data_IF_117374857838
#
_entry.id   IF_117374857838
#
_cell.length_a   1.000
_cell.length_b   1.000
_cell.length_c   1.000
_cell.angle_alpha   90.00
_cell.angle_beta   90.00
_cell.angle_gamma   90.00
#
_symmetry.space_group_name_H-M   'P 1'
#
loop_
_entity.id
_entity.type
_entity.pdbx_description
1 polymer ?
#
# COMPACT_ATOMS: atom_id res chain seq x y z
N UNK A 1 43.71 -68.26 -37.77
CA UNK A 1 44.43 -67.30 -37.02
C UNK A 1 43.93 -65.60 -37.83
N UNK A 2 43.63 -65.17 -36.88
CA UNK A 2 43.10 -63.88 -36.78
C UNK A 2 42.18 -63.16 -37.91
N UNK A 3 40.54 -62.98 -38.32
CA UNK A 3 40.11 -62.07 -39.02
C UNK A 3 39.97 -61.29 -37.84
N UNK A 4 40.37 -59.57 -38.55
CA UNK A 4 40.14 -58.82 -38.06
C UNK A 4 39.26 -57.66 -38.33
N UNK A 5 38.21 -57.39 -38.01
CA UNK A 5 37.11 -56.08 -38.06
C UNK A 5 37.05 -54.98 -37.63
N UNK A 6 37.08 -53.92 -38.38
CA UNK A 6 37.01 -52.56 -38.21
C UNK A 6 36.05 -51.88 -37.23
N UNK A 7 36.63 -51.43 -36.20
CA UNK A 7 35.68 -50.27 -35.44
C UNK A 7 35.15 -49.19 -36.18
N UNK A 8 33.96 -49.04 -36.55
CA UNK A 8 34.21 -47.37 -37.58
C UNK A 8 33.23 -46.80 -36.30
N UNK A 9 33.46 -46.26 -35.23
CA UNK A 9 32.34 -45.11 -34.17
C UNK A 9 32.46 -44.04 -35.43
N UNK A 10 30.87 -43.57 -35.68
CA UNK A 10 29.94 -42.52 -36.06
C UNK A 10 29.52 -41.79 -34.39
N UNK A 11 30.17 -40.60 -34.29
CA UNK A 11 29.66 -39.70 -33.15
C UNK A 11 28.66 -38.72 -33.59
N UNK A 12 27.63 -39.07 -32.70
CA UNK A 12 26.29 -38.33 -33.16
C UNK A 12 26.96 -37.17 -31.87
N UNK A 13 27.08 -35.73 -32.59
CA UNK A 13 26.84 -34.80 -32.07
C UNK A 13 25.66 -34.56 -31.30
N UNK A 14 25.10 -34.39 -30.08
CA UNK A 14 24.13 -34.09 -29.78
C UNK A 14 24.06 -32.33 -29.85
N UNK A 15 23.64 -31.51 -30.16
CA UNK A 15 23.37 -30.00 -30.03
C UNK A 15 22.15 -29.96 -29.24
N UNK A 16 22.30 -29.94 -27.82
CA UNK A 16 21.16 -28.92 -26.79
C UNK A 16 21.28 -27.82 -27.31
N UNK A 17 19.78 -27.23 -27.94
CA UNK A 17 19.57 -26.05 -28.14
C UNK A 17 19.30 -25.75 -26.91
N UNK A 18 20.03 -24.40 -26.31
CA UNK A 18 19.73 -23.78 -25.06
C UNK A 18 18.26 -22.49 -25.85
N UNK A 19 17.11 -22.64 -25.19
CA UNK A 19 16.31 -22.20 -25.37
C UNK A 19 16.34 -21.08 -24.58
N UNK A 20 17.49 -19.79 -24.78
CA UNK A 20 17.20 -18.02 -24.15
C UNK A 20 16.02 -18.25 -23.90
N UNK A 21 15.06 -17.67 -23.28
CA UNK A 21 14.05 -16.92 -23.41
C UNK A 21 14.54 -15.75 -22.93
N UNK A 22 14.39 -14.85 -24.04
CA UNK A 22 14.27 -13.40 -23.93
C UNK A 22 13.68 -12.68 -22.85
N UNK A 23 14.15 -11.99 -21.48
CA UNK A 23 12.89 -11.22 -21.13
C UNK A 23 12.31 -9.97 -22.04
N UNK A 24 10.90 -10.10 -21.65
CA UNK A 24 10.45 -8.68 -22.75
C UNK A 24 11.03 -7.67 -21.94
N UNK A 25 11.39 -6.72 -22.94
CA UNK A 25 12.14 -5.39 -22.83
C UNK A 25 11.06 -4.58 -21.78
N UNK A 26 11.36 -3.73 -20.82
CA UNK A 26 10.21 -3.26 -19.51
C UNK A 26 9.51 -2.40 -20.86
N UNK A 27 7.78 -2.27 -20.96
CA UNK A 27 7.76 -1.46 -21.63
C UNK A 27 7.02 -0.28 -20.79
N UNK A 28 7.11 1.47 -21.25
CA UNK A 28 6.36 2.07 -20.58
C UNK A 28 4.86 2.27 -20.58
N UNK A 29 4.26 1.72 -19.68
CA UNK A 29 2.77 1.73 -20.03
C UNK A 29 1.97 3.27 -19.93
N UNK A 30 1.65 3.05 -21.50
CA UNK A 30 0.93 4.58 -21.81
C UNK A 30 -0.27 4.48 -20.96
N UNK A 31 -0.41 5.31 -19.61
CA UNK A 31 -1.60 5.79 -19.17
C UNK A 31 -2.84 6.79 -19.93
N UNK A 32 -3.46 6.93 -18.94
CA UNK A 32 -4.94 7.53 -19.87
C UNK A 32 -6.26 7.64 -19.11
N UNK A 33 -6.80 8.83 -18.84
CA UNK A 33 -7.72 9.21 -18.02
C UNK A 33 -7.63 9.52 -17.20
N UNK A 34 -7.89 9.44 -15.39
CA UNK A 34 -7.50 10.24 -14.23
C UNK A 34 -6.40 9.69 -13.65
N UNK A 35 -5.06 10.28 -14.06
CA UNK A 35 -3.73 9.81 -14.08
C UNK A 35 -3.30 10.91 -13.27
N UNK A 36 -3.71 11.82 -12.68
CA UNK A 36 -3.08 13.04 -11.83
C UNK A 36 -2.93 12.70 -10.61
N UNK A 37 -1.89 11.95 -9.78
CA UNK A 37 -1.90 11.25 -8.37
C UNK A 37 -1.13 12.13 -7.60
N UNK A 38 -1.15 11.99 -6.29
CA UNK A 38 0.15 12.40 -5.37
C UNK A 38 -0.03 10.83 -4.28
N UNK A 39 0.79 10.54 -3.95
CA UNK A 39 1.43 9.53 -3.04
C UNK A 39 -0.23 8.30 -3.39
N UNK A 40 0.13 7.22 -4.53
CA UNK A 40 -0.75 6.80 -4.96
C UNK A 40 -0.67 5.28 -4.01
N UNK A 41 -1.46 4.65 -4.27
CA UNK A 41 -1.23 3.36 -3.44
C UNK A 41 -2.57 2.45 -4.62
N UNK A 42 -1.80 1.29 -4.39
CA UNK A 42 -2.70 0.06 -5.43
C UNK A 42 -3.02 -1.55 -4.89
N UNK A 43 -4.49 -1.80 -5.05
CA UNK A 43 -4.60 -3.10 -4.98
C UNK A 43 -5.59 -3.88 -5.72
N UNK A 44 -5.84 -4.95 -5.99
CA UNK A 44 -6.71 -5.44 -7.07
C UNK A 44 -7.82 -6.09 -6.16
N UNK A 45 -9.03 -6.16 -6.61
CA UNK A 45 -10.23 -7.02 -5.83
C UNK A 45 -10.85 -7.86 -7.85
N UNK A 46 -10.89 -9.15 -7.68
CA UNK A 46 -11.08 -9.91 -8.90
C UNK A 46 -10.76 -8.89 -9.99
N UNK A 47 -11.40 -9.10 -10.89
CA UNK A 47 -10.79 -8.30 -11.92
C UNK A 47 -10.34 -6.56 -12.28
N UNK A 48 -10.29 -6.13 -11.38
CA UNK A 48 -10.38 -4.42 -10.92
C UNK A 48 -9.19 -3.60 -9.84
N UNK A 49 -8.37 -3.37 -10.82
CA UNK A 49 -7.67 -2.42 -9.76
C UNK A 49 -8.07 -1.41 -9.14
N UNK A 50 -7.58 -0.78 -7.92
CA UNK A 50 -8.03 0.23 -7.63
C UNK A 50 -6.77 0.59 -6.95
N UNK A 51 -6.77 2.29 -7.09
CA UNK A 51 -5.80 3.16 -7.02
C UNK A 51 -6.35 4.12 -5.75
N UNK A 52 -5.34 4.47 -4.98
CA UNK A 52 -6.34 5.14 -3.76
C UNK A 52 -5.20 6.18 -3.31
N UNK A 53 -5.53 7.70 -3.47
CA UNK A 53 -4.55 8.68 -3.77
C UNK A 53 -4.69 9.93 -2.17
N UNK A 54 -3.77 10.50 -2.11
CA UNK A 54 -3.89 12.32 -1.04
C UNK A 54 -5.30 12.34 -1.58
N UNK A 55 -6.04 12.77 -0.84
CA UNK A 55 -7.04 14.02 -1.53
C UNK A 55 -7.86 14.97 -0.41
N UNK A 56 -8.14 15.83 -0.11
CA UNK A 56 -9.00 16.72 0.44
C UNK A 56 -8.65 18.71 -0.41
N UNK A 57 -7.36 17.94 -1.12
CA UNK A 57 -7.50 19.34 -2.27
C UNK A 57 -9.01 19.83 -3.53
N UNK A 58 -9.44 20.69 -3.10
CA UNK A 58 -10.48 21.98 -4.24
C UNK A 58 -11.81 20.75 -4.23
N UNK A 59 -12.13 20.21 -3.07
CA UNK A 59 -13.44 20.33 -2.73
C UNK A 59 -13.51 18.82 -3.47
N UNK A 60 -12.80 17.84 -3.43
CA UNK A 60 -12.49 16.23 -3.94
C UNK A 60 -12.60 15.25 -3.47
N UNK A 61 -13.80 15.61 -2.01
CA UNK A 61 -13.49 14.32 -1.27
C UNK A 61 -12.37 14.03 -0.69
N UNK A 62 -12.16 13.19 0.46
CA UNK A 62 -10.77 12.86 0.79
C UNK A 62 -10.75 11.08 0.35
N UNK A 63 -8.94 10.86 -0.15
CA UNK A 63 -8.93 9.77 -0.49
C UNK A 63 -9.81 9.33 -1.86
N UNK A 64 -9.55 10.15 -2.36
CA UNK A 64 -9.96 9.50 -4.13
C UNK A 64 -9.73 8.00 -4.64
N UNK A 65 -10.61 7.39 -5.50
CA UNK A 65 -10.58 6.07 -5.41
C UNK A 65 -10.76 6.16 -7.08
N UNK A 66 -9.73 6.21 -7.37
CA UNK A 66 -9.49 5.68 -9.23
C UNK A 66 -10.03 3.65 -9.42
N UNK A 67 -10.70 3.33 -10.33
CA UNK A 67 -10.60 2.50 -11.02
C UNK A 67 -10.17 1.87 -12.09
N UNK A 68 -9.11 0.82 -12.80
CA UNK A 68 -9.13 0.61 -13.97
C UNK A 68 -9.50 -1.34 -14.05
N UNK A 69 -9.44 -1.74 -15.15
CA UNK A 69 -9.88 -3.11 -15.52
C UNK A 69 -7.69 -3.77 -16.20
N UNK A 70 -7.06 -2.77 -16.38
CA UNK A 70 -6.24 -2.95 -18.12
C UNK A 70 -4.63 -2.13 -16.94
N UNK A 71 -5.34 -1.88 -15.79
CA UNK A 71 -3.93 -0.63 -15.68
C UNK A 71 -3.87 0.23 -16.54
N UNK A 72 -4.24 0.84 -17.55
CA UNK A 72 -3.60 1.93 -18.25
C UNK A 72 -4.88 2.71 -18.58
N UNK A 73 -6.10 2.49 -18.37
CA UNK A 73 -7.44 3.38 -18.41
C UNK A 73 -7.92 3.49 -17.12
N UNK A 74 -7.73 5.34 -16.23
CA UNK A 74 -7.82 5.27 -14.80
C UNK A 74 -9.14 6.10 -14.77
N UNK A 75 -10.50 5.42 -14.09
CA UNK A 75 -11.11 6.81 -13.80
C UNK A 75 -11.70 6.32 -12.03
N UNK A 76 -11.84 8.34 -11.75
CA UNK A 76 -12.53 7.86 -10.43
C UNK A 76 -13.84 7.83 -9.80
N UNK A 77 -13.95 6.88 -9.20
CA UNK A 77 -15.63 6.09 -8.86
C UNK A 77 -15.83 6.30 -7.79
N UNK A 78 -15.29 7.35 -7.19
CA UNK A 78 -15.76 7.71 -5.39
C UNK A 78 -14.29 8.40 -4.85
N UNK A 79 -14.64 8.64 -3.51
CA UNK A 79 -13.70 8.75 -2.85
C UNK A 79 -13.86 8.06 -1.43
N UNK A 80 -13.22 7.74 -0.24
CA UNK A 80 -13.48 7.24 1.21
C UNK A 80 -14.30 7.31 2.32
N UNK A 81 -13.96 8.96 1.94
CA UNK A 81 -14.52 9.54 2.79
C UNK A 81 -14.98 11.49 2.27
N UNK A 82 -16.23 11.33 2.48
CA UNK A 82 -17.18 12.73 1.75
C UNK A 82 -16.24 14.01 2.79
N UNK A 83 -16.56 13.71 4.55
CA UNK A 83 -16.08 14.53 5.24
C UNK A 83 -15.18 14.31 5.78
N UNK A 84 -14.04 14.87 6.57
CA UNK A 84 -13.16 14.18 7.53
C UNK A 84 -13.69 13.34 8.77
N UNK A 85 -12.58 12.41 9.08
CA UNK A 85 -13.26 11.64 10.38
C UNK A 85 -13.38 12.66 11.61
N UNK A 86 -14.33 12.85 12.63
CA UNK A 86 -14.60 13.73 13.60
C UNK A 86 -13.60 13.94 14.48
N UNK A 87 -12.56 12.89 14.82
CA UNK A 87 -11.40 12.76 15.46
C UNK A 87 -10.04 13.75 14.64
N UNK A 88 -10.41 13.68 13.60
CA UNK A 88 -9.33 14.51 12.82
C UNK A 88 -8.68 15.72 12.94
N UNK A 89 -10.05 16.82 12.92
CA UNK A 89 -9.60 18.15 13.54
C UNK A 89 -9.41 18.26 14.95
N UNK A 90 -9.97 17.42 15.83
CA UNK A 90 -9.96 17.74 17.35
C UNK A 90 -8.19 17.48 17.74
N UNK A 91 -7.72 16.02 17.19
CA UNK A 91 -6.35 15.78 17.40
C UNK A 91 -5.37 16.36 16.68
N UNK A 92 -6.14 16.60 15.50
CA UNK A 92 -4.83 17.74 14.44
C UNK A 92 -5.87 19.01 13.85
N UNK A 93 -6.06 19.73 14.65
CA UNK A 93 -5.93 21.48 14.75
C UNK A 93 -6.02 22.09 12.83
N UNK A 94 -6.52 22.67 12.32
CA UNK A 94 -6.39 23.07 10.88
C UNK A 94 -5.65 22.33 9.62
N UNK A 95 -6.16 20.63 10.11
CA UNK A 95 -5.82 19.72 9.11
C UNK A 95 -6.95 19.75 8.11
N UNK A 96 -6.82 19.68 6.51
CA UNK A 96 -7.82 20.15 5.69
C UNK A 96 -7.49 19.21 4.51
N UNK A 97 -6.79 17.81 4.80
CA UNK A 97 -6.82 16.58 4.08
C UNK A 97 -6.60 15.50 4.58
N UNK A 98 -6.66 14.25 3.93
CA UNK A 98 -5.99 13.11 3.77
C UNK A 98 -5.15 12.65 3.36
N UNK A 99 -3.83 12.16 3.64
CA UNK A 99 -2.86 12.12 2.77
C UNK A 99 -2.27 10.55 2.97
N UNK A 100 -1.26 10.64 1.49
CA UNK A 100 -0.71 8.99 1.65
C UNK A 100 -1.24 7.93 2.85
N UNK A 101 -2.35 7.49 1.73
CA UNK A 101 -3.16 6.36 2.00
C UNK A 101 -1.91 4.91 1.77
N UNK A 102 -2.39 3.96 2.70
CA UNK A 102 -2.10 2.95 2.22
C UNK A 102 -3.20 1.60 2.72
N UNK A 103 -3.15 0.56 1.35
CA UNK A 103 -4.14 -0.36 1.37
C UNK A 103 -3.86 -1.70 1.65
N UNK A 104 -4.09 -2.28 2.59
CA UNK A 104 -3.66 -3.99 2.52
C UNK A 104 -5.23 -5.04 2.45
N UNK A 105 -4.97 -6.05 2.22
CA UNK A 105 -6.63 -7.43 2.72
C UNK A 105 -5.50 -8.16 3.18
N UNK A 106 -6.32 -8.48 4.76
CA UNK A 106 -5.93 -9.48 5.70
C UNK A 106 -7.28 -9.41 6.46
N UNK A 107 -7.22 -10.65 7.05
CA UNK A 107 -8.31 -11.20 8.19
C UNK A 107 -9.99 -10.56 7.66
N UNK A 108 -10.20 -10.79 6.46
CA UNK A 108 -11.40 -10.85 5.23
C UNK A 108 -11.83 -9.61 5.16
N UNK A 109 -10.81 -8.54 5.00
CA UNK A 109 -11.23 -6.63 5.33
C UNK A 109 -10.43 -6.30 4.66
N UNK A 110 -10.07 -4.98 3.91
CA UNK A 110 -9.69 -3.93 3.47
C UNK A 110 -9.20 -3.11 4.38
N UNK A 111 -8.48 -3.11 4.68
CA UNK A 111 -7.73 -1.82 5.89
C UNK A 111 -7.06 -0.63 5.20
N UNK A 112 -7.71 0.12 5.18
CA UNK A 112 -7.06 1.80 4.50
C UNK A 112 -6.71 2.59 5.96
N UNK A 113 -4.90 2.61 5.80
CA UNK A 113 -4.51 3.43 6.70
C UNK A 113 -4.17 5.15 6.16
N UNK A 114 -4.02 6.13 7.01
CA UNK A 114 -3.98 7.08 6.08
C UNK A 114 -3.83 8.50 6.88
N UNK A 115 -2.65 9.67 6.30
CA UNK A 115 -2.60 10.55 7.29
C UNK A 115 -3.32 11.74 7.35
N UNK A 116 -3.43 12.35 8.78
CA UNK A 116 -3.80 13.91 8.78
C UNK A 116 -2.96 14.78 9.23
N UNK A 117 -2.73 15.62 8.58
CA UNK A 117 -1.15 16.18 9.43
C UNK A 117 -1.64 18.41 8.99
N UNK A 118 -0.62 18.72 9.08
CA UNK A 118 -0.42 20.12 8.80
C UNK A 118 1.03 20.24 8.25
N UNK A 119 1.56 20.98 7.08
CA UNK A 119 2.38 20.85 6.13
C UNK A 119 3.79 21.48 7.24
N UNK A 120 5.00 20.92 7.69
CA UNK A 120 5.98 21.04 8.13
C UNK A 120 6.12 21.01 9.83
N UNK A 121 5.07 20.29 10.04
CA UNK A 121 5.25 19.77 11.19
C UNK A 121 5.09 18.92 11.72
N UNK A 122 5.20 18.24 12.44
CA UNK A 122 5.16 16.71 13.24
C UNK A 122 4.37 16.28 14.36
N UNK A 123 3.30 17.51 14.36
CA UNK A 123 1.79 17.20 15.09
C UNK A 123 0.90 16.59 14.43
N UNK A 124 0.71 15.01 14.35
CA UNK A 124 0.56 14.49 13.14
C UNK A 124 -0.13 13.00 13.55
N UNK A 125 -1.28 12.61 12.81
CA UNK A 125 -1.71 10.96 13.09
C UNK A 125 -1.92 10.46 11.76
N UNK A 126 -2.03 8.89 12.56
CA UNK A 126 -2.43 7.86 10.75
C UNK A 126 -3.61 7.12 11.48
N UNK A 127 -4.58 7.51 10.83
CA UNK A 127 -6.06 6.90 10.98
C UNK A 127 -6.26 5.34 10.27
N UNK A 128 -7.11 4.78 10.67
CA UNK A 128 -7.44 3.51 9.55
C UNK A 128 -9.51 3.67 9.51
N UNK A 129 -9.34 3.34 8.30
CA UNK A 129 -10.47 2.72 7.65
C UNK A 129 -10.60 1.70 7.16
N UNK A 130 -12.16 0.78 7.43
CA UNK A 130 -11.97 -0.67 6.66
C UNK A 130 -13.28 -0.75 6.21
N UNK A 131 -12.90 -1.35 4.64
CA UNK A 131 -13.87 -2.01 4.10
C UNK A 131 -14.24 -3.93 3.90
N UNK A 132 -15.76 -4.49 3.41
CA UNK A 132 -15.37 -5.66 3.15
C UNK A 132 -14.92 -6.03 1.65
N UNK A 133 -14.80 -5.21 0.56
CA UNK A 133 -15.14 -5.18 -0.34
C UNK A 133 -14.74 -3.59 -1.19
N UNK A 134 -14.07 -3.63 -2.27
CA UNK A 134 -14.26 -2.60 -3.30
C UNK A 134 -14.57 -2.09 -4.16
N UNK A 135 -15.85 -2.76 -4.85
CA UNK A 135 -17.00 -3.19 -5.38
C UNK A 135 -18.02 -1.98 -4.81
N UNK A 136 -18.27 -0.58 -5.61
CA UNK A 136 -19.50 -0.19 -5.13
C UNK A 136 -20.70 -0.10 -5.44
N UNK A 137 -20.90 -1.48 -6.43
CA UNK A 137 -22.16 -2.24 -6.42
C UNK A 137 -21.93 -3.15 -5.34
N UNK A 138 -21.20 -3.63 -4.27
CA UNK A 138 -22.00 -4.71 -3.53
C UNK A 138 -22.25 -4.17 -2.70
N UNK A 139 -23.53 -4.49 -1.91
CA UNK A 139 -24.44 -4.33 -0.68
C UNK A 139 -23.18 -4.47 0.55
N UNK A 140 -22.14 -4.94 0.52
CA UNK A 140 -21.38 -4.61 1.52
C UNK A 140 -20.19 -3.73 1.72
N UNK A 141 -20.89 -2.68 0.70
CA UNK A 141 -19.37 -1.74 0.64
C UNK A 141 -20.22 -0.69 1.38
N UNK A 142 -19.11 -0.66 1.90
CA UNK A 142 -19.49 0.67 3.51
C UNK A 142 -17.83 0.74 4.23
N UNK A 143 -17.33 2.11 3.57
CA UNK A 143 -15.87 2.35 4.25
C UNK A 143 -16.68 3.23 5.86
N UNK A 144 -15.79 1.82 7.14
CA UNK A 144 -15.88 2.46 8.44
C UNK A 144 -14.80 3.08 8.80
N UNK A 145 -14.76 4.04 9.64
CA UNK A 145 -13.39 4.52 10.28
C UNK A 145 -13.62 4.33 11.60
N UNK A 146 -12.15 3.61 11.99
CA UNK A 146 -11.64 2.61 13.19
C UNK A 146 -11.02 4.12 13.95
N UNK A 147 -11.27 5.26 13.67
CA UNK A 147 -9.97 6.19 14.40
C UNK A 147 -8.82 5.96 14.40
N UNK A 148 -7.83 6.96 15.37
CA UNK A 148 -6.30 7.19 14.99
C UNK A 148 -5.82 5.89 15.66
N UNK A 149 -4.82 5.50 14.22
CA UNK A 149 -4.03 3.96 14.98
C UNK A 149 -2.64 4.82 15.60
N UNK A 150 -1.94 5.87 15.29
CA UNK A 150 -0.99 5.79 15.46
C UNK A 150 -0.86 7.80 15.89
N UNK A 151 0.04 8.71 16.53
CA UNK A 151 0.12 10.00 17.06
C UNK A 151 1.82 10.42 17.21
N UNK A 152 1.94 11.75 16.46
CA UNK A 152 3.10 12.24 16.64
C UNK A 152 3.16 13.23 17.17
N UNK A 153 3.65 13.74 18.52
CA UNK A 153 3.40 15.31 18.97
C UNK A 153 4.40 15.86 19.07
N UNK A 154 4.13 17.07 18.59
CA UNK A 154 5.04 18.43 18.11
C UNK A 154 6.15 19.11 19.42
N UNK A 155 7.51 18.55 19.77
CA UNK A 155 8.74 18.87 20.71
C UNK A 155 8.55 17.49 21.65
N UNK A 156 7.39 16.26 21.04
CA UNK A 156 7.45 15.04 22.17
C UNK A 156 8.31 13.55 21.25
N UNK A 157 7.78 14.00 20.31
CA UNK A 157 8.14 12.64 19.17
C UNK A 157 9.19 13.28 18.32
N UNK A 158 10.63 12.47 17.93
CA UNK A 158 11.14 12.77 17.33
C UNK A 158 11.13 12.33 16.02
N UNK A 159 9.73 11.62 15.72
CA UNK A 159 9.35 11.49 14.58
C UNK A 159 7.69 12.05 14.01
N UNK A 160 7.21 11.45 12.84
CA UNK A 160 6.12 12.05 12.39
C UNK A 160 5.20 10.90 11.78
N UNK A 161 4.02 10.87 12.38
CA UNK A 161 3.08 10.32 12.24
C UNK A 161 2.27 10.24 10.91
N UNK A 162 2.55 9.72 9.76
CA UNK A 162 2.04 10.34 8.10
C UNK A 162 3.15 8.70 7.32
N UNK A 163 2.54 8.77 6.48
CA UNK A 163 3.01 7.66 5.18
C UNK A 163 3.17 6.11 6.03
N UNK A 164 2.14 5.89 6.63
CA UNK A 164 2.02 4.62 6.71
C UNK A 164 2.17 3.59 5.80
N UNK A 165 2.65 2.74 5.82
CA UNK A 165 2.38 1.28 4.90
C UNK A 165 2.06 -0.18 5.96
N UNK A 166 1.73 -0.93 5.52
CA UNK A 166 1.53 -2.53 6.25
C UNK A 166 2.08 -3.05 5.57
N UNK A 167 2.99 -3.96 6.10
CA UNK A 167 3.48 -5.22 6.07
C UNK A 167 2.61 -6.53 6.69
N UNK A 168 2.63 -7.94 5.62
CA UNK A 168 1.86 -8.68 6.45
C UNK A 168 2.54 -10.09 6.12
N UNK A 169 3.35 -10.79 7.09
CA UNK A 169 4.01 -11.85 6.93
C UNK A 169 3.05 -13.47 6.98
N UNK A 170 3.76 -13.86 6.98
CA UNK A 170 3.21 -15.58 6.60
C UNK A 170 2.50 -16.09 7.26
N UNK A 171 2.45 -15.87 8.64
CA UNK A 171 1.72 -16.20 10.33
C UNK A 171 0.48 -15.01 10.23
N UNK A 172 0.25 -14.49 9.34
CA UNK A 172 -0.68 -13.50 9.91
C UNK A 172 -0.15 -11.94 10.85
N UNK A 173 1.11 -12.04 10.73
CA UNK A 173 1.50 -10.72 11.95
C UNK A 173 1.89 -9.70 10.61
N UNK A 174 0.92 -8.99 11.16
CA UNK A 174 1.09 -7.68 10.39
C UNK A 174 2.08 -6.30 11.31
N UNK A 175 2.90 -5.59 10.68
CA UNK A 175 3.36 -4.25 10.96
C UNK A 175 2.87 -3.05 10.35
N UNK A 176 2.67 -2.25 10.96
CA UNK A 176 3.00 -0.67 10.32
C UNK A 176 4.09 -0.33 10.33
N UNK A 177 4.46 0.54 9.41
CA UNK A 177 6.23 1.00 9.22
C UNK A 177 5.54 2.52 8.90
N UNK A 178 6.56 3.66 9.12
CA UNK A 178 5.96 4.78 9.13
C UNK A 178 7.19 5.71 8.94
N UNK A 179 6.50 7.09 8.78
CA UNK A 179 7.99 8.01 9.13
C UNK A 179 7.93 9.30 7.66
N UNK A 180 8.02 10.34 7.90
CA UNK A 180 8.86 11.06 7.02
C UNK A 180 9.72 12.78 8.06
N UNK A 181 11.14 12.82 7.30
CA UNK A 181 11.36 13.54 8.22
C UNK A 181 12.42 13.08 9.22
N UNK A 182 12.33 14.10 10.23
CA UNK A 182 12.74 13.85 11.37
C UNK A 182 14.06 12.36 12.17
N UNK A 183 14.06 11.61 12.88
CA UNK A 183 14.26 10.59 13.25
C UNK A 183 14.10 9.24 12.42
N UNK A 184 13.39 9.85 11.30
CA UNK A 184 13.29 8.50 10.34
C UNK A 184 12.26 7.81 10.23
N UNK A 185 12.43 6.56 9.79
CA UNK A 185 11.37 5.46 9.47
C UNK A 185 11.17 4.55 11.18
N UNK A 186 10.02 4.55 11.54
CA UNK A 186 9.90 3.75 12.26
C UNK A 186 8.44 2.38 12.11
N UNK A 187 9.03 1.60 13.03
CA UNK A 187 7.62 0.04 12.92
C UNK A 187 7.44 -0.34 14.05
N UNK A 188 5.75 -0.85 14.41
CA UNK A 188 5.29 -1.11 14.85
C UNK A 188 4.15 -2.09 14.77
N UNK A 189 4.04 -3.36 15.66
CA UNK A 189 3.60 -4.52 15.26
C UNK A 189 1.46 -3.96 15.75
N UNK A 190 0.90 -4.64 14.61
CA UNK A 190 -0.42 -4.11 14.87
C UNK A 190 -1.24 -5.43 14.74
N UNK A 191 -2.32 -5.12 15.90
CA UNK A 191 -2.93 -6.59 16.22
C UNK A 191 -3.93 -6.92 15.17
N UNK A 192 -3.64 -8.08 14.62
CA UNK A 192 -4.42 -8.01 12.95
C UNK A 192 -5.83 -8.27 13.09
N UNK A 193 -6.38 -8.36 14.11
CA UNK A 193 -7.68 -8.71 14.59
C UNK A 193 -8.36 -7.72 14.80
N UNK A 194 -7.76 -6.09 15.22
CA UNK A 194 -8.20 -4.99 14.92
C UNK A 194 -8.01 -4.06 14.09
N UNK A 195 -6.84 -4.22 14.03
CA UNK A 195 -6.05 -3.19 12.96
C UNK A 195 -5.23 -2.06 13.74
N UNK A 196 -5.44 -1.91 14.60
CA UNK A 196 -4.40 -1.14 15.45
C UNK A 196 -3.36 -1.52 16.49
N UNK A 197 -2.68 -0.73 16.64
CA UNK A 197 -1.13 -1.23 17.19
C UNK A 197 -1.41 -2.07 18.33
N UNK A 198 -0.38 -3.34 18.22
CA UNK A 198 -0.87 -4.62 19.11
C UNK A 198 -0.72 -3.98 20.90
N UNK A 199 -1.05 -4.41 22.09
CA UNK A 199 -1.13 -3.82 22.96
C UNK A 199 -0.19 -5.00 23.59
N UNK A 200 0.30 -6.29 22.88
CA UNK A 200 0.93 -7.25 23.37
C UNK A 200 2.40 -6.88 22.88
N UNK A 201 2.80 -6.55 21.95
CA UNK A 201 4.32 -6.26 21.61
C UNK A 201 4.09 -4.27 21.05
N UNK A 202 4.47 -3.62 22.38
CA UNK A 202 4.51 -2.79 21.98
C UNK A 202 6.24 -2.10 21.76
N UNK A 203 6.69 -2.54 21.06
CA UNK A 203 8.38 -2.08 20.58
C UNK A 203 7.94 -1.52 19.23
N UNK A 204 8.54 -0.09 19.97
CA UNK A 204 8.84 0.77 18.80
C UNK A 204 10.21 0.64 17.80
N UNK A 205 10.28 0.07 16.73
CA UNK A 205 11.37 -0.03 15.86
C UNK A 205 11.75 0.87 14.94
N UNK A 206 13.33 1.34 15.20
CA UNK A 206 13.51 2.27 13.82
C UNK A 206 13.85 1.72 13.43
N UNK A 207 13.45 1.71 11.68
CA UNK A 207 13.83 0.76 10.34
C UNK A 207 15.09 2.14 9.73
N UNK A 208 15.04 3.28 9.55
CA UNK A 208 15.96 4.16 9.35
C UNK A 208 15.92 5.25 10.45
N UNK A 209 17.34 5.67 10.04
CA UNK A 209 17.72 7.02 11.06
C UNK A 209 18.10 8.49 10.26
N UNK A 210 17.93 9.38 10.70
CA UNK A 210 19.32 10.70 10.06
C UNK A 210 20.06 10.85 10.80
#
# INVERSE_FOLDING_TARGET
MKDTKLHVLIGVAMFVGASFCSAAEPEMLQLSGDTALHDPVIIKEGETYYVFATGGRRGRGFVPIHASKDMRHWTVIGHVFEELPEWAPKEIPGTRGIWAPDISFFNGKYHLYYSVSTFGKNSSAIGLAVNETLDPNSPRYEWVDRGMVVRSTEGADDWNAIDGNIAVEDNGRVWLNWGSFWGGIKMRRIDPVTGMLSAEDTTLYSLASR
#
